data_IF_067320860307
#
_entry.id   IF_067320860307
#
_cell.length_a   1.000
_cell.length_b   1.000
_cell.length_c   1.000
_cell.angle_alpha   90.00
_cell.angle_beta   90.00
_cell.angle_gamma   90.00
#
_symmetry.space_group_name_H-M   'P 1'
#
loop_
_entity.id
_entity.type
_entity.pdbx_description
1 polymer ?
#
# COMPACT_ATOMS: atom_id res chain seq x y z
N UNK A 1 -22.06 -21.88 -30.02
CA UNK A 1 -20.48 -22.45 -29.21
C UNK A 1 -19.44 -21.52 -29.85
N UNK A 2 -19.43 -20.38 -29.30
CA UNK A 2 -18.29 -19.22 -30.03
C UNK A 2 -16.79 -19.76 -29.93
N UNK A 3 -16.47 -20.31 -31.26
CA UNK A 3 -15.15 -21.07 -31.54
C UNK A 3 -14.24 -19.87 -31.16
N UNK A 4 -13.64 -19.88 -30.12
CA UNK A 4 -12.94 -18.72 -29.33
C UNK A 4 -11.52 -18.67 -29.89
N UNK A 5 -11.08 -17.94 -31.21
CA UNK A 5 -10.08 -18.10 -31.97
C UNK A 5 -8.71 -17.33 -31.10
N UNK A 6 -8.28 -18.21 -30.71
CA UNK A 6 -6.50 -18.23 -29.82
C UNK A 6 -5.58 -17.92 -31.01
N UNK A 7 -4.74 -16.72 -30.52
CA UNK A 7 -4.00 -16.15 -31.45
C UNK A 7 -2.14 -16.85 -31.08
N UNK A 8 -2.02 -16.85 -30.25
CA UNK A 8 -1.02 -17.63 -29.11
C UNK A 8 -0.46 -19.45 -29.87
N UNK A 9 0.19 -19.71 -30.53
CA UNK A 9 0.77 -21.37 -30.52
C UNK A 9 0.75 -21.90 -29.48
N UNK A 10 0.72 -21.57 -28.06
CA UNK A 10 1.20 -22.06 -26.66
C UNK A 10 0.52 -21.08 -25.76
N UNK A 11 -0.88 -21.31 -25.60
CA UNK A 11 -1.18 -20.61 -24.28
C UNK A 11 -0.31 -20.83 -22.87
N UNK A 12 -0.26 -22.24 -22.86
CA UNK A 12 0.32 -21.93 -21.31
C UNK A 12 1.97 -21.55 -20.74
N UNK A 13 2.18 -20.83 -22.06
CA UNK A 13 3.37 -19.89 -22.01
C UNK A 13 2.88 -18.40 -21.59
N UNK A 14 1.81 -18.49 -21.79
CA UNK A 14 1.36 -16.94 -21.59
C UNK A 14 0.28 -17.14 -19.80
N UNK A 15 1.80 -15.92 -19.44
CA UNK A 15 1.45 -15.92 -17.42
C UNK A 15 0.36 -14.84 -17.61
N UNK A 16 -1.03 -15.47 -17.09
CA UNK A 16 -2.05 -14.50 -16.61
C UNK A 16 -2.37 -15.47 -15.33
N UNK A 17 -1.23 -15.06 -14.59
CA UNK A 17 -2.31 -15.33 -13.00
C UNK A 17 -3.44 -14.61 -12.52
N UNK A 18 -3.29 -12.63 -13.40
CA UNK A 18 -4.05 -11.52 -13.08
C UNK A 18 -3.88 -10.77 -14.45
N UNK A 19 -4.72 -11.06 -15.76
CA UNK A 19 -4.82 -9.85 -16.37
C UNK A 19 -5.77 -8.78 -16.03
N UNK A 20 -5.69 -7.71 -15.32
CA UNK A 20 -6.94 -6.73 -14.70
C UNK A 20 -7.43 -6.35 -16.48
N UNK A 21 -8.67 -6.46 -16.22
CA UNK A 21 -10.06 -5.94 -17.40
C UNK A 21 -9.32 -4.66 -18.00
N UNK A 22 -8.98 -3.72 -17.13
CA UNK A 22 -8.32 -2.53 -17.15
C UNK A 22 -6.99 -1.97 -17.01
N UNK A 23 -6.02 -1.45 -17.41
CA UNK A 23 -4.53 -1.36 -16.98
C UNK A 23 -4.52 -0.07 -17.12
N UNK A 24 -5.19 1.05 -16.61
CA UNK A 24 -5.31 2.20 -17.14
C UNK A 24 -4.01 2.71 -17.42
N UNK A 25 -2.90 2.70 -16.93
CA UNK A 25 -1.74 3.64 -16.91
C UNK A 25 -0.63 2.88 -18.16
N UNK A 26 -1.16 1.48 -18.65
CA UNK A 26 0.01 0.78 -19.70
C UNK A 26 -1.66 0.98 -20.89
N UNK A 27 -2.72 1.65 -20.89
CA UNK A 27 -3.83 1.55 -21.93
C UNK A 27 -3.25 2.30 -22.83
N UNK A 28 -2.44 3.35 -22.87
CA UNK A 28 -1.99 3.65 -24.12
C UNK A 28 -1.00 2.99 -24.63
N UNK A 29 -0.17 2.62 -24.13
CA UNK A 29 0.72 1.33 -24.35
C UNK A 29 0.56 0.08 -25.42
N UNK A 30 -0.66 -0.32 -24.74
CA UNK A 30 -1.82 -1.61 -24.86
C UNK A 30 -2.54 -1.18 -26.05
N UNK A 31 -2.69 0.24 -26.54
CA UNK A 31 -3.40 0.56 -27.85
C UNK A 31 -2.79 0.57 -29.04
N UNK A 32 -1.34 1.39 -28.83
CA UNK A 32 -0.42 1.45 -29.11
C UNK A 32 -0.04 -0.60 -30.07
N UNK A 33 0.18 -0.96 -28.88
CA UNK A 33 0.26 -2.66 -29.39
C UNK A 33 -1.14 -3.00 -29.94
N UNK A 34 -2.46 -3.15 -29.46
CA UNK A 34 -3.06 -3.16 -30.52
C UNK A 34 -2.93 -2.81 -31.66
N UNK A 35 -2.66 -1.19 -31.94
CA UNK A 35 -2.57 -0.72 -33.54
C UNK A 35 -1.46 -1.71 -34.17
N UNK A 36 -0.41 -1.69 -33.40
CA UNK A 36 0.53 -3.40 -34.09
C UNK A 36 -0.10 -4.32 -34.55
N UNK A 37 -0.29 -4.68 -33.71
CA UNK A 37 -1.37 -6.19 -33.52
C UNK A 37 -2.64 -6.65 -34.82
N UNK A 38 -3.35 -5.35 -34.96
CA UNK A 38 -4.79 -5.00 -35.50
C UNK A 38 -4.13 -5.66 -36.96
N UNK A 39 -3.29 -5.31 -37.35
CA UNK A 39 -2.44 -5.96 -38.71
C UNK A 39 -2.25 -7.43 -38.86
N UNK A 40 -1.92 -8.02 -37.94
CA UNK A 40 -1.79 -9.21 -37.81
C UNK A 40 -2.61 -10.22 -37.68
N UNK A 41 -4.00 -9.57 -36.74
CA UNK A 41 -4.77 -10.45 -36.24
C UNK A 41 -5.77 -10.21 -37.30
N UNK A 42 -6.38 -9.22 -38.45
CA UNK A 42 -6.94 -9.04 -39.86
C UNK A 42 -6.24 -9.26 -40.83
N UNK A 43 -5.06 -9.43 -41.23
CA UNK A 43 -4.78 -9.74 -42.16
C UNK A 43 -3.59 -11.28 -42.29
N UNK A 44 -4.64 -12.23 -42.21
CA UNK A 44 -4.43 -13.99 -42.56
C UNK A 44 -3.02 -14.30 -41.37
N UNK A 45 -3.35 -15.81 -41.05
CA UNK A 45 -2.84 -16.17 -40.10
C UNK A 45 -1.23 -16.39 -40.29
N UNK A 46 -0.60 -15.94 -41.73
CA UNK A 46 0.91 -16.38 -42.40
C UNK A 46 1.61 -15.16 -41.84
N UNK A 47 1.11 -14.07 -41.67
CA UNK A 47 1.79 -12.30 -41.57
C UNK A 47 2.73 -12.55 -40.02
N UNK A 48 3.93 -12.53 -39.96
CA UNK A 48 4.74 -12.48 -39.01
C UNK A 48 5.28 -10.92 -38.62
N UNK A 49 5.25 -10.28 -37.57
CA UNK A 49 5.62 -9.33 -37.33
C UNK A 49 6.54 -9.31 -36.54
N UNK A 50 7.82 -8.54 -36.28
CA UNK A 50 8.66 -8.58 -35.07
C UNK A 50 8.22 -7.18 -34.35
N UNK A 51 8.10 -7.52 -33.50
CA UNK A 51 8.06 -6.01 -32.42
C UNK A 51 8.98 -6.01 -31.14
N UNK A 52 9.45 -4.91 -31.41
CA UNK A 52 10.57 -4.81 -30.08
C UNK A 52 9.60 -3.53 -29.27
N UNK A 53 9.40 -3.42 -28.16
CA UNK A 53 8.62 -2.91 -27.31
C UNK A 53 10.02 -3.06 -25.79
N UNK A 54 10.32 -1.39 -25.86
CA UNK A 54 11.06 -0.98 -24.96
C UNK A 54 9.97 0.00 -24.13
N UNK A 55 9.89 0.06 -23.06
CA UNK A 55 9.70 1.12 -21.59
C UNK A 55 10.95 1.24 -20.83
N UNK A 56 10.41 2.88 -19.91
CA UNK A 56 11.40 2.83 -18.89
C UNK A 56 11.58 2.87 -17.89
N UNK A 57 11.98 2.13 -17.10
CA UNK A 57 12.33 1.57 -15.67
C UNK A 57 11.97 2.43 -14.73
N UNK A 58 10.98 2.35 -14.06
CA UNK A 58 10.46 3.10 -12.54
C UNK A 58 11.29 3.04 -11.46
N UNK A 59 12.52 3.35 -10.74
CA UNK A 59 12.95 3.28 -9.31
C UNK A 59 12.92 3.53 -8.20
N UNK A 60 12.83 3.35 -7.42
CA UNK A 60 13.57 3.96 -5.91
C UNK A 60 14.42 4.12 -5.42
N UNK A 61 14.89 5.11 -4.79
CA UNK A 61 16.55 5.57 -4.77
C UNK A 61 16.64 4.20 -3.30
N UNK A 62 17.80 4.19 -3.67
CA UNK A 62 18.98 2.68 -2.90
C UNK A 62 18.23 3.74 -1.50
N UNK A 63 18.19 2.18 -0.20
CA UNK A 63 17.81 2.70 1.21
C UNK A 63 16.13 3.33 0.87
N UNK A 64 15.23 3.14 0.32
CA UNK A 64 13.58 3.34 0.38
C UNK A 64 13.02 2.45 0.48
N UNK A 65 12.35 1.87 1.57
CA UNK A 65 11.91 1.05 2.22
C UNK A 65 10.08 0.62 1.71
N UNK A 66 10.00 -0.34 1.63
CA UNK A 66 8.98 -1.46 1.04
C UNK A 66 8.71 -2.18 1.72
N UNK A 67 7.02 -2.32 1.71
CA UNK A 67 6.24 -3.23 3.10
C UNK A 67 6.34 -4.20 2.33
N UNK A 68 6.10 -5.46 3.10
CA UNK A 68 6.11 -6.87 3.24
C UNK A 68 4.95 -7.38 3.41
N UNK A 69 4.71 -8.57 2.37
CA UNK A 69 3.13 -9.37 2.76
C UNK A 69 3.08 -9.32 4.26
N UNK A 70 4.11 -9.95 4.67
CA UNK A 70 4.46 -10.16 6.13
C UNK A 70 4.01 -8.94 7.53
N UNK A 71 3.96 -7.68 7.04
CA UNK A 71 3.84 -6.40 7.53
C UNK A 71 5.86 -5.75 7.86
N UNK A 72 6.73 -6.83 7.50
CA UNK A 72 8.05 -6.05 7.12
C UNK A 72 8.48 -4.82 6.59
N UNK A 73 9.29 -4.56 6.85
CA UNK A 73 9.88 -3.42 6.21
C UNK A 73 11.62 -4.13 5.40
N UNK A 74 11.19 -3.77 4.16
CA UNK A 74 12.74 -4.23 3.19
C UNK A 74 12.77 -3.01 2.38
N UNK A 75 14.38 -2.97 2.53
CA UNK A 75 14.82 -1.95 1.45
C UNK A 75 14.81 -1.95 0.12
N UNK A 76 14.63 -1.44 -0.31
CA UNK A 76 13.97 -1.68 -2.16
C UNK A 76 15.47 -2.36 -2.43
N UNK A 77 16.29 -2.18 -2.41
CA UNK A 77 17.43 -2.69 -3.27
C UNK A 77 17.48 -4.38 -2.74
N UNK A 78 17.07 -4.63 -1.23
CA UNK A 78 17.43 -5.78 -1.24
C UNK A 78 16.22 -6.29 -1.43
N UNK A 79 15.20 -6.17 -1.81
CA UNK A 79 14.05 -7.28 -2.77
C UNK A 79 14.91 -7.96 -3.52
N UNK A 80 14.29 -9.27 -3.68
CA UNK A 80 14.63 -10.21 -4.55
C UNK A 80 13.69 -11.07 -5.71
N UNK A 81 13.53 -11.40 -6.68
CA UNK A 81 12.82 -12.46 -7.42
C UNK A 81 11.73 -13.53 -6.12
N UNK A 82 10.48 -13.41 -6.48
CA UNK A 82 10.18 -14.48 -5.81
C UNK A 82 8.92 -13.91 -4.35
N UNK A 83 10.09 -12.50 -4.05
CA UNK A 83 9.57 -12.05 -2.42
C UNK A 83 7.78 -11.42 -2.74
N UNK A 84 7.05 -11.62 -2.00
CA UNK A 84 5.63 -11.25 -1.58
C UNK A 84 5.81 -10.00 -1.10
N UNK A 85 5.31 -8.57 -1.62
CA UNK A 85 5.06 -7.36 -1.42
C UNK A 85 3.38 -7.36 -1.00
N UNK A 86 3.61 -6.24 -0.07
CA UNK A 86 2.07 -5.96 0.64
C UNK A 86 1.14 -5.10 -0.51
N UNK A 87 -0.19 -5.65 -1.23
CA UNK A 87 -0.56 -4.86 -2.57
C UNK A 87 -1.39 -3.55 -1.52
N UNK A 88 -2.02 -2.65 -2.07
CA UNK A 88 -2.56 -1.39 -1.72
C UNK A 88 -4.48 -2.35 -1.65
N UNK A 89 -4.67 -3.40 -1.66
CA UNK A 89 -5.83 -4.13 -1.50
C UNK A 89 -5.66 -5.14 -0.41
N UNK A 90 -4.41 -5.13 0.03
CA UNK A 90 -4.09 -6.41 1.10
C UNK A 90 -3.78 -7.16 0.77
N UNK A 91 -3.81 -7.84 -0.48
CA UNK A 91 -3.51 -8.59 -1.20
C UNK A 91 -2.05 -8.76 -1.80
N UNK A 92 -1.13 -10.13 -1.94
CA UNK A 92 0.10 -10.33 -1.89
C UNK A 92 0.20 -9.80 -3.69
N UNK A 93 1.84 -9.49 -3.64
CA UNK A 93 1.76 -8.80 -4.94
C UNK A 93 3.41 -9.95 -5.09
N UNK A 94 3.63 -10.61 -5.78
CA UNK A 94 4.93 -11.33 -6.09
C UNK A 94 5.95 -10.45 -6.99
N UNK A 95 7.10 -10.85 -7.00
CA UNK A 95 8.27 -9.79 -7.46
C UNK A 95 8.82 -10.80 -8.53
N UNK A 96 8.43 -10.34 -9.97
CA UNK A 96 8.95 -10.96 -11.28
C UNK A 96 10.17 -10.67 -11.58
N UNK A 97 10.95 -9.76 -11.41
CA UNK A 97 11.78 -9.33 -11.71
C UNK A 97 12.54 -8.02 -11.01
N UNK A 98 13.78 -7.61 -10.18
CA UNK A 98 14.88 -6.30 -9.99
C UNK A 98 15.82 -6.17 -11.01
N UNK A 99 15.43 -4.62 -10.89
CA UNK A 99 16.33 -4.36 -11.76
C UNK A 99 16.81 -3.01 -11.58
N UNK A 100 18.36 -2.90 -11.72
CA UNK A 100 18.80 -2.02 -11.17
C UNK A 100 20.18 -0.71 -11.83
N UNK A 101 20.14 0.62 -11.61
CA UNK A 101 20.76 1.62 -12.09
C UNK A 101 20.89 2.31 -12.18
N UNK A 102 21.47 3.26 -13.01
CA UNK A 102 22.07 4.94 -12.38
C UNK A 102 21.41 5.72 -13.42
N UNK A 103 20.49 7.07 -12.71
CA UNK A 103 19.52 7.90 -13.12
C UNK A 103 19.41 9.29 -12.70
N UNK A 104 18.97 9.94 -12.92
CA UNK A 104 18.30 11.19 -12.71
C UNK A 104 17.16 11.10 -11.37
N UNK A 105 17.32 11.56 -10.48
CA UNK A 105 16.68 11.41 -8.85
C UNK A 105 16.01 12.49 -8.76
N UNK A 106 14.92 12.13 -8.68
CA UNK A 106 13.76 13.67 -8.44
C UNK A 106 13.16 13.11 -6.97
N UNK A 107 13.06 14.13 -5.66
CA UNK A 107 12.78 14.07 -4.25
C UNK A 107 11.22 14.53 -4.70
N UNK A 108 9.94 13.21 -4.10
CA UNK A 108 8.89 14.04 -3.82
C UNK A 108 8.83 14.14 -2.31
N UNK A 109 7.90 15.27 -2.18
CA UNK A 109 7.49 16.20 -0.58
C UNK A 109 5.91 16.43 -0.85
N UNK A 110 5.28 15.54 -0.09
CA UNK A 110 4.14 15.42 0.15
C UNK A 110 3.79 16.22 1.21
N UNK A 111 2.48 16.55 1.41
CA UNK A 111 2.41 17.61 2.57
C UNK A 111 2.04 16.48 3.70
N UNK A 112 1.36 15.30 3.24
CA UNK A 112 1.38 14.37 4.32
C UNK A 112 2.02 12.99 4.22
N UNK A 113 2.83 12.64 4.91
CA UNK A 113 3.83 11.56 5.03
C UNK A 113 5.14 11.97 4.81
N UNK A 114 6.60 10.84 5.18
CA UNK A 114 7.47 11.20 4.69
C UNK A 114 7.63 11.56 2.85
N UNK A 115 8.54 12.33 3.03
CA UNK A 115 9.26 12.85 1.59
C UNK A 115 10.00 11.20 0.91
N UNK A 116 10.34 11.12 -0.30
CA UNK A 116 11.12 9.97 -0.83
C UNK A 116 11.46 10.20 -2.73
N UNK A 117 12.11 9.65 -2.59
CA UNK A 117 13.20 9.93 -4.10
C UNK A 117 13.02 8.72 -5.01
N UNK A 118 12.42 9.50 -6.35
CA UNK A 118 12.12 8.32 -6.84
C UNK A 118 12.70 8.84 -8.40
N UNK A 119 13.31 8.16 -9.49
CA UNK A 119 13.71 8.27 -10.73
C UNK A 119 13.05 9.55 -11.29
N UNK A 120 13.07 9.95 -12.47
CA UNK A 120 12.59 10.64 -13.12
C UNK A 120 11.48 9.71 -14.41
N UNK A 121 11.61 8.45 -14.40
CA UNK A 121 10.95 7.89 -14.75
C UNK A 121 9.62 7.10 -13.92
N UNK A 122 10.09 7.23 -12.82
CA UNK A 122 8.81 7.00 -12.12
C UNK A 122 7.66 7.16 -11.94
N UNK A 123 6.79 6.16 -11.72
CA UNK A 123 4.98 6.14 -12.15
C UNK A 123 4.58 6.11 -11.02
N UNK A 124 4.19 7.91 -10.69
CA UNK A 124 2.89 7.84 -9.63
C UNK A 124 2.05 7.74 -9.80
N UNK A 125 0.90 6.67 -9.14
CA UNK A 125 -0.53 7.03 -8.64
C UNK A 125 -1.01 8.11 -7.64
N UNK A 126 -1.64 9.37 -8.62
CA UNK A 126 -2.38 10.27 -8.02
C UNK A 126 -4.03 10.04 -7.93
N UNK A 127 -4.48 11.04 -7.45
CA UNK A 127 -5.81 11.05 -7.26
C UNK A 127 -6.09 12.67 -7.54
N UNK A 128 -6.95 12.68 -8.13
CA UNK A 128 -7.35 14.22 -9.08
C UNK A 128 -8.18 14.49 -7.87
N UNK A 129 -8.28 15.72 -7.84
CA UNK A 129 -9.48 16.67 -7.28
C UNK A 129 -10.48 17.47 -8.24
N UNK A 130 -11.43 17.68 -7.56
CA UNK A 130 -12.48 18.63 -8.50
C UNK A 130 -11.59 19.97 -9.30
N UNK A 131 -12.15 20.40 -10.92
CA UNK A 131 -11.37 21.52 -10.98
C UNK A 131 -12.27 22.60 -10.49
N UNK A 132 -13.41 22.32 -10.13
CA UNK A 132 -14.27 23.58 -9.50
C UNK A 132 -15.34 23.03 -8.13
N UNK A 133 -15.21 24.27 -6.98
CA UNK A 133 -15.75 23.89 -5.62
C UNK A 133 -17.72 23.61 -6.16
N UNK A 134 -18.45 24.01 -7.17
CA UNK A 134 -19.31 23.79 -7.71
C UNK A 134 -19.07 23.45 -9.14
N UNK A 135 -19.08 22.10 -9.29
CA UNK A 135 -19.24 21.88 -10.58
C UNK A 135 -20.51 22.06 -11.08
N UNK A 136 -20.96 22.38 -12.28
CA UNK A 136 -21.41 23.01 -13.63
C UNK A 136 -21.84 22.02 -14.64
N UNK A 137 -20.60 20.97 -14.62
CA UNK A 137 -20.89 20.16 -15.81
C UNK A 137 -19.95 18.85 -15.27
N UNK A 138 -20.71 17.77 -15.74
CA UNK A 138 -20.02 16.60 -15.28
C UNK A 138 -18.33 16.68 -15.48
N UNK A 139 -17.84 16.89 -16.34
CA UNK A 139 -15.98 17.26 -16.98
C UNK A 139 -15.49 18.07 -15.60
N UNK A 140 -15.89 18.91 -14.98
CA UNK A 140 -15.53 19.66 -14.15
C UNK A 140 -15.58 18.81 -12.85
N UNK A 141 -16.34 17.81 -12.87
CA UNK A 141 -16.36 16.84 -11.62
C UNK A 141 -15.31 15.67 -11.74
N UNK A 142 -14.19 15.53 -11.73
CA UNK A 142 -13.62 14.97 -11.91
C UNK A 142 -12.83 14.16 -10.44
N UNK A 143 -13.65 14.61 -9.43
CA UNK A 143 -13.39 14.21 -8.08
C UNK A 143 -13.15 12.33 -7.85
N UNK A 144 -11.69 12.29 -7.85
CA UNK A 144 -12.12 10.55 -7.01
C UNK A 144 -10.81 9.79 -8.71
N UNK A 145 -10.84 10.67 -9.26
CA UNK A 145 -10.14 10.04 -10.63
C UNK A 145 -8.46 9.45 -10.53
N UNK A 146 -8.32 7.99 -10.47
CA UNK A 146 -6.99 7.71 -10.40
C UNK A 146 -6.09 7.88 -11.09
N UNK A 147 -5.23 8.11 -11.51
CA UNK A 147 -4.37 8.88 -12.83
C UNK A 147 -2.71 8.22 -12.36
N UNK A 148 -1.98 7.37 -13.31
CA UNK A 148 -0.96 6.98 -12.84
C UNK A 148 0.09 7.94 -13.80
N UNK A 149 0.99 8.89 -13.53
CA UNK A 149 1.75 10.09 -14.38
C UNK A 149 3.35 9.77 -13.96
N UNK A 150 3.80 9.63 -14.86
CA UNK A 150 5.63 9.49 -15.46
C UNK A 150 5.90 10.97 -14.11
N UNK A 151 7.31 10.99 -13.39
CA UNK A 151 7.52 11.66 -12.44
C UNK A 151 8.12 13.07 -13.59
N UNK A 152 8.87 12.45 -14.80
CA UNK A 152 9.14 13.81 -16.13
C UNK A 152 8.14 13.98 -16.42
N UNK A 153 6.89 13.97 -16.77
CA UNK A 153 5.99 14.07 -17.06
C UNK A 153 5.31 15.30 -16.57
N UNK A 154 5.32 15.16 -14.90
CA UNK A 154 4.64 15.90 -13.86
C UNK A 154 5.36 17.05 -13.44
N UNK A 155 7.09 16.88 -13.93
CA UNK A 155 7.42 18.03 -13.96
C UNK A 155 7.20 19.02 -14.92
N UNK A 156 6.68 18.64 -15.86
CA UNK A 156 6.20 19.70 -16.76
C UNK A 156 4.81 20.41 -16.89
N UNK A 157 4.27 19.67 -15.57
CA UNK A 157 3.09 20.56 -15.20
C UNK A 157 3.08 21.59 -14.67
N UNK A 158 1.96 22.65 -14.79
CA UNK A 158 1.93 24.01 -14.37
C UNK A 158 1.58 23.62 -12.74
N UNK A 159 2.21 24.80 -11.69
CA UNK A 159 2.01 24.20 -10.06
C UNK A 159 1.24 24.49 -9.78
N UNK A 160 -0.60 24.38 -10.11
CA UNK A 160 -1.61 24.48 -9.60
C UNK A 160 -1.84 22.62 -9.77
N UNK A 161 -1.04 21.68 -10.59
CA UNK A 161 -1.17 20.46 -10.92
C UNK A 161 -0.45 19.89 -9.36
N UNK A 162 0.93 20.26 -9.38
CA UNK A 162 1.55 19.87 -8.35
C UNK A 162 1.74 20.36 -7.10
N UNK A 163 1.53 21.82 -6.66
CA UNK A 163 1.74 22.76 -5.40
C UNK A 163 0.80 22.41 -4.31
N UNK A 164 0.90 22.87 -2.99
CA UNK A 164 0.21 22.71 -2.13
C UNK A 164 -1.10 22.69 -2.53
N UNK A 165 -2.05 23.60 -3.04
CA UNK A 165 -3.27 23.14 -3.48
C UNK A 165 -3.89 22.71 -5.20
N UNK A 166 -2.45 21.48 -5.17
CA UNK A 166 -3.09 21.09 -6.51
C UNK A 166 -4.12 20.36 -6.73
N UNK A 167 -4.38 19.81 -8.11
CA UNK A 167 -4.94 19.34 -8.57
C UNK A 167 -4.69 17.50 -8.46
N UNK A 168 -4.02 16.96 -8.24
CA UNK A 168 -3.16 15.93 -8.35
C UNK A 168 -2.80 15.94 -6.63
N UNK A 169 -3.02 14.58 -6.29
CA UNK A 169 -2.74 14.33 -4.99
C UNK A 169 -2.28 13.00 -4.78
N UNK A 170 -1.56 12.67 -4.28
CA UNK A 170 -1.14 11.49 -3.52
C UNK A 170 -1.87 10.72 -2.90
N UNK A 171 -1.54 9.52 -3.20
CA UNK A 171 -2.71 8.57 -2.41
C UNK A 171 -2.16 7.42 -1.27
N UNK A 172 -3.30 7.24 -0.47
CA UNK A 172 -2.40 6.53 0.42
C UNK A 172 -3.66 5.52 0.64
N UNK A 173 -3.39 3.89 1.28
CA UNK A 173 -4.60 3.41 1.62
C UNK A 173 -4.29 2.63 2.88
N UNK A 174 -4.93 2.27 3.89
CA UNK A 174 -4.60 1.10 4.86
C UNK A 174 -4.55 -0.55 4.30
N UNK A 175 -3.49 -1.14 4.83
CA UNK A 175 -3.59 -2.38 4.70
C UNK A 175 -4.17 -3.07 6.08
N UNK A 176 -5.02 -4.43 5.69
CA UNK A 176 -5.59 -5.40 6.78
C UNK A 176 -4.11 -6.24 6.49
N UNK A 177 -3.93 -6.62 7.87
CA UNK A 177 -2.78 -7.99 8.41
C UNK A 177 -4.51 -9.04 8.57
N UNK A 178 -3.26 -9.93 8.61
CA UNK A 178 -4.08 -11.33 8.93
C UNK A 178 -4.41 -11.38 10.71
N UNK A 179 -5.69 -11.61 11.00
CA UNK A 179 -5.59 -11.63 12.51
C UNK A 179 -4.59 -12.31 13.23
N UNK A 180 -3.71 -12.27 13.77
CA UNK A 180 -2.91 -13.05 14.36
C UNK A 180 -3.78 -13.33 15.73
N UNK A 181 -3.37 -14.88 16.37
CA UNK A 181 -4.50 -14.88 17.38
C UNK A 181 -3.42 -14.10 18.55
N UNK A 182 -3.78 -12.79 19.19
CA UNK A 182 -2.99 -12.51 20.71
C UNK A 182 -2.88 -13.94 21.60
N UNK A 183 -1.84 -13.74 21.90
CA UNK A 183 -1.31 -14.53 22.95
C UNK A 183 -2.40 -14.89 24.21
N UNK A 184 -2.02 -15.53 25.26
CA UNK A 184 -2.63 -15.30 26.61
C UNK A 184 -3.11 -14.03 27.39
N UNK A 185 -2.49 -13.27 26.52
CA UNK A 185 -3.11 -11.67 26.84
C UNK A 185 -3.89 -10.78 25.77
N UNK A 186 -4.89 -10.56 26.34
CA UNK A 186 -5.95 -9.75 25.47
C UNK A 186 -5.21 -7.93 24.77
N UNK A 187 -5.48 -7.63 23.65
CA UNK A 187 -4.81 -6.97 22.93
C UNK A 187 -5.07 -5.37 23.44
N UNK A 188 -6.68 -5.24 23.99
CA UNK A 188 -7.06 -4.08 24.84
C UNK A 188 -5.94 -3.51 26.12
N UNK A 189 -5.66 -4.86 26.90
CA UNK A 189 -4.88 -4.81 27.92
C UNK A 189 -3.81 -4.67 27.68
N UNK A 190 -3.04 -5.43 26.62
CA UNK A 190 -1.76 -4.70 26.41
C UNK A 190 -1.52 -3.42 25.42
N UNK A 191 -2.28 -2.88 24.77
CA UNK A 191 -2.62 -1.35 24.46
C UNK A 191 -3.07 -0.62 25.62
N UNK A 192 -3.44 -0.89 27.02
CA UNK A 192 -3.17 -0.42 28.00
C UNK A 192 -2.26 0.12 29.01
N UNK A 193 -1.91 -1.33 28.56
CA UNK A 193 -0.31 -1.37 29.41
C UNK A 193 1.15 -0.72 28.65
N UNK A 194 1.00 -0.57 27.27
CA UNK A 194 2.05 -0.21 26.70
C UNK A 194 1.57 1.68 26.67
N UNK A 195 1.07 2.09 26.79
CA UNK A 195 0.06 3.56 27.36
C UNK A 195 0.41 4.05 28.51
N UNK A 196 0.04 3.26 29.71
CA UNK A 196 -0.20 3.74 30.34
C UNK A 196 -0.14 2.62 31.75
N UNK A 197 1.02 1.68 31.45
CA UNK A 197 1.70 0.68 32.53
C UNK A 197 2.64 1.00 32.79
N UNK A 198 3.19 0.84 34.13
CA UNK A 198 4.49 0.34 34.39
C UNK A 198 4.91 -1.12 35.24
N UNK A 199 5.94 -0.93 35.33
CA UNK A 199 6.67 -2.36 35.71
C UNK A 199 7.43 -1.58 36.64
N UNK A 200 7.14 -2.08 37.96
CA UNK A 200 7.73 -1.74 39.02
C UNK A 200 7.64 -2.45 40.24
N UNK A 201 9.16 -3.33 41.06
CA UNK A 201 8.99 -4.45 41.94
C UNK A 201 8.72 -5.66 41.56
N UNK A 202 8.24 -5.75 39.87
CA UNK A 202 8.01 -7.10 39.98
C UNK A 202 6.40 -7.44 39.32
N UNK A 203 5.72 -6.36 39.59
CA UNK A 203 4.18 -5.98 39.08
C UNK A 203 4.27 -5.29 38.11
N UNK A 204 2.54 -5.67 37.80
CA UNK A 204 2.12 -4.82 36.30
C UNK A 204 1.37 -3.64 37.38
N UNK A 205 1.42 -2.81 36.74
CA UNK A 205 0.75 -1.36 36.99
C UNK A 205 0.20 -1.15 36.14
N UNK A 206 -0.83 -0.36 36.10
CA UNK A 206 -1.87 0.58 35.07
C UNK A 206 -2.42 1.98 35.86
N UNK A 207 -2.03 2.96 35.47
CA UNK A 207 -2.12 4.19 36.19
C UNK A 207 -3.70 4.97 35.43
N UNK A 208 -4.97 4.79 34.98
CA UNK A 208 -6.13 5.79 34.56
C UNK A 208 -6.95 6.13 35.41
N UNK A 209 -7.05 7.66 34.70
CA UNK A 209 -8.23 8.53 35.44
C UNK A 209 -9.64 7.41 34.84
N UNK A 210 -9.70 6.75 34.12
CA UNK A 210 -11.22 6.33 33.25
C UNK A 210 -11.49 5.05 34.28
N UNK A 211 -12.05 5.05 34.94
CA UNK A 211 -13.28 4.09 35.96
C UNK A 211 -12.91 2.67 35.35
N UNK A 212 -13.97 2.86 34.00
CA UNK A 212 -14.04 1.76 33.52
C UNK A 212 -12.76 0.50 33.50
N UNK A 213 -12.02 1.34 33.02
CA UNK A 213 -10.40 0.43 33.03
C UNK A 213 -10.09 -0.43 34.15
N UNK A 214 -10.91 0.25 35.38
CA UNK A 214 -10.74 -0.59 36.97
C UNK A 214 -11.56 -1.84 36.86
N UNK A 215 -12.76 -1.53 35.86
CA UNK A 215 -14.03 -2.64 36.28
C UNK A 215 -13.98 -3.61 35.23
N UNK A 216 -12.75 -3.76 34.09
CA UNK A 216 -12.74 -4.93 32.95
C UNK A 216 -12.53 -6.18 33.19
N UNK A 217 -13.81 -6.58 33.81
CA UNK A 217 -13.84 -8.21 34.07
C UNK A 217 -13.29 -9.19 33.06
N UNK A 218 -12.53 -8.92 31.96
CA UNK A 218 -12.08 -10.06 30.85
C UNK A 218 -10.58 -10.16 31.20
N UNK A 219 -10.12 -9.03 32.43
CA UNK A 219 -8.36 -9.32 33.19
C UNK A 219 -8.52 -10.44 34.02
N UNK A 220 -9.87 -10.67 34.82
CA UNK A 220 -10.10 -11.77 35.89
C UNK A 220 -9.71 -13.22 35.39
N UNK A 221 -9.90 -13.43 34.15
CA UNK A 221 -10.27 -14.73 33.90
C UNK A 221 -8.73 -15.40 33.45
N UNK A 222 -7.86 -14.51 33.20
CA UNK A 222 -6.58 -14.90 33.09
C UNK A 222 -5.04 -15.11 33.87
N UNK A 223 -5.50 -13.87 34.86
CA UNK A 223 -4.53 -13.27 35.56
C UNK A 223 -5.01 -12.82 36.74
N UNK A 224 -4.64 -13.56 38.06
CA UNK A 224 -5.09 -13.20 39.38
C UNK A 224 -4.89 -11.89 39.48
N UNK A 225 -5.77 -11.02 39.50
CA UNK A 225 -5.85 -9.84 40.13
C UNK A 225 -6.90 -9.13 41.11
N UNK A 226 -6.56 -8.82 42.16
CA UNK A 226 -7.44 -8.51 43.66
C UNK A 226 -7.72 -6.83 43.30
N UNK A 227 -9.77 -7.24 42.67
CA UNK A 227 -9.21 -5.38 42.90
C UNK A 227 -9.94 -4.40 44.13
N UNK A 228 -9.45 -3.73 44.79
CA UNK A 228 -9.44 -2.50 45.70
C UNK A 228 -9.85 -1.12 45.35
N UNK A 229 -10.96 -0.97 45.88
CA UNK A 229 -11.83 0.22 45.84
C UNK A 229 -10.93 0.83 46.96
N UNK A 230 -10.29 1.72 46.58
CA UNK A 230 -10.33 3.05 47.68
C UNK A 230 -10.50 4.76 46.86
N UNK A 231 -11.29 5.08 47.96
CA UNK A 231 -11.82 5.98 47.45
C UNK A 231 -10.60 7.34 47.68
N UNK A 232 -10.76 8.56 46.41
CA UNK A 232 -10.09 9.84 46.35
C UNK A 232 -8.14 9.54 46.64
N UNK A 233 -8.10 9.22 45.48
CA UNK A 233 -6.66 9.44 45.16
C UNK A 233 -6.11 8.54 43.78
N UNK A 234 -5.12 9.18 43.21
CA UNK A 234 -4.67 8.23 41.92
C UNK A 234 -4.45 6.94 41.59
N UNK A 235 -5.79 6.10 41.21
CA UNK A 235 -6.02 4.50 40.95
C UNK A 235 -5.00 3.79 40.66
N UNK A 236 -4.41 3.34 41.19
CA UNK A 236 -3.26 2.10 41.05
C UNK A 236 -3.85 0.71 40.87
N UNK A 237 -3.67 -0.17 40.08
CA UNK A 237 -4.08 -1.58 40.07
C UNK A 237 -2.53 -2.19 39.93
N UNK A 238 -2.91 -3.26 40.76
CA UNK A 238 -1.62 -4.01 41.00
C UNK A 238 -1.99 -5.71 41.37
N UNK A 239 -1.66 -6.09 39.63
CA UNK A 239 -1.61 -7.42 39.76
C UNK A 239 -0.59 -8.49 40.16
N UNK A 240 -0.69 -9.42 41.18
CA UNK A 240 0.16 -10.52 41.37
C UNK A 240 0.41 -11.28 40.64
N UNK A 241 1.66 -11.95 40.65
CA UNK A 241 1.90 -12.85 39.43
C UNK A 241 2.25 -14.08 40.49
N UNK A 242 1.55 -15.00 41.08
CA UNK A 242 1.95 -15.94 41.43
C UNK A 242 1.88 -16.99 40.17
N UNK A 243 3.36 -18.03 40.82
CA UNK A 243 3.72 -18.98 39.57
C UNK A 243 2.93 -20.20 39.73
N UNK A 244 2.79 -20.86 38.18
CA UNK A 244 2.60 -21.89 38.71
C UNK A 244 3.42 -22.85 37.24
#
# INVERSE_FOLDING_TARGET
MTTQRTVFRDESVLFPEYLPHTIPHRMDQIRSLEFYFQSVVEKSPQASQNVLLYGPVGCHRKGQLVLMLDGSLKRAEDVSRGDLLMGPDSAPRKVLETVHGFGKMVEVQPIKGKPFVVSEDHILTVIQTRLSKHPRKPSEDTEGIIKDIRVSELLKLPRWYVGPRALYKLMRTGVDFPLIPVGPIDAYFLGVYLGDGGSANGGITITSADAEIATVDSWKDGWASTTKSVGSGPNSIRALQENI
#
